data_IF_026447661478
#
_entry.id   IF_026447661478
#
_cell.length_a   1.000
_cell.length_b   1.000
_cell.length_c   1.000
_cell.angle_alpha   90.00
_cell.angle_beta   90.00
_cell.angle_gamma   90.00
#
_symmetry.space_group_name_H-M   'P 1'
#
loop_
_entity.id
_entity.type
_entity.pdbx_description
1 polymer ?
#
# COMPACT_ATOMS: atom_id res chain seq x y z
N UNK A 1 9.45 -22.88 -22.90
CA UNK A 1 8.63 -22.85 -22.05
C UNK A 1 9.66 -22.18 -20.65
N UNK A 2 8.86 -21.49 -19.60
CA UNK A 2 10.06 -21.82 -18.24
C UNK A 2 9.84 -22.64 -17.96
N UNK A 3 11.06 -23.43 -17.15
CA UNK A 3 10.87 -24.58 -16.16
C UNK A 3 10.54 -24.09 -14.71
N UNK A 4 9.68 -25.25 -14.45
CA UNK A 4 8.83 -25.00 -13.10
C UNK A 4 9.85 -24.50 -11.61
N UNK A 5 9.33 -23.45 -11.13
CA UNK A 5 9.99 -23.03 -9.87
C UNK A 5 9.62 -23.71 -8.65
N UNK A 6 9.76 -24.84 -8.13
CA UNK A 6 9.15 -25.28 -6.68
C UNK A 6 9.76 -24.30 -5.34
N UNK A 7 10.79 -23.36 -5.52
CA UNK A 7 11.14 -22.35 -4.66
C UNK A 7 10.03 -21.31 -4.80
N UNK A 8 9.60 -20.90 -5.08
CA UNK A 8 8.38 -19.42 -6.32
C UNK A 8 7.11 -20.52 -5.58
N UNK A 9 6.66 -21.37 -5.89
CA UNK A 9 5.89 -22.00 -5.80
C UNK A 9 5.60 -22.50 -4.02
N UNK A 10 6.55 -22.49 -3.66
CA UNK A 10 6.01 -23.21 -2.12
C UNK A 10 6.26 -21.32 -1.58
N UNK A 11 6.57 -20.44 -1.54
CA UNK A 11 6.56 -19.55 -1.10
C UNK A 11 5.36 -18.45 -1.36
N UNK A 12 4.63 -18.49 -2.46
CA UNK A 12 3.31 -18.43 -3.06
C UNK A 12 2.37 -19.17 -1.86
N UNK A 13 2.48 -20.10 -2.15
CA UNK A 13 1.50 -21.12 -0.75
C UNK A 13 2.00 -20.69 0.65
N UNK A 14 2.86 -20.64 1.16
CA UNK A 14 3.00 -20.25 2.08
C UNK A 14 2.91 -18.56 2.92
N UNK A 15 2.88 -17.77 2.14
CA UNK A 15 2.95 -16.09 2.17
C UNK A 15 1.55 -16.27 3.19
N UNK A 16 1.80 -15.04 3.24
CA UNK A 16 0.85 -14.35 4.56
C UNK A 16 0.59 -13.02 4.66
N UNK A 17 -0.99 -12.74 4.80
CA UNK A 17 -1.20 -11.13 4.41
C UNK A 17 -1.15 -10.73 5.98
N UNK A 18 -0.82 -10.25 7.23
CA UNK A 18 -0.42 -9.56 8.22
C UNK A 18 -1.18 -8.10 8.27
N UNK A 19 -1.79 -7.49 9.93
CA UNK A 19 -2.72 -6.98 9.96
C UNK A 19 -1.46 -6.00 9.91
N UNK A 20 -1.52 -4.68 9.72
CA UNK A 20 -0.44 -3.39 10.16
C UNK A 20 -0.03 -3.45 11.50
N UNK A 21 -1.05 -3.64 12.13
CA UNK A 21 -0.58 -3.77 13.50
C UNK A 21 0.30 -4.79 14.46
N UNK A 22 1.00 -5.25 13.24
CA UNK A 22 1.58 -6.58 14.24
C UNK A 22 3.10 -5.96 13.61
N UNK A 23 3.21 -5.17 12.28
CA UNK A 23 4.40 -5.18 12.14
C UNK A 23 5.15 -4.12 13.36
N UNK A 24 6.74 -4.05 13.30
CA UNK A 24 7.47 -3.79 14.22
C UNK A 24 8.21 -3.52 13.73
N UNK A 25 9.17 -2.78 13.88
CA UNK A 25 10.27 -2.01 13.94
C UNK A 25 11.55 -3.29 13.42
N UNK A 26 12.56 -2.90 12.62
CA UNK A 26 12.99 -2.31 11.65
C UNK A 26 12.12 -2.35 10.45
N UNK A 27 11.54 -1.14 9.51
CA UNK A 27 11.08 -1.04 8.63
C UNK A 27 12.15 -1.12 7.54
N UNK A 28 11.88 -1.60 6.17
CA UNK A 28 12.50 -1.22 5.20
C UNK A 28 13.30 -0.44 5.17
N UNK A 29 14.28 -0.08 3.75
CA UNK A 29 15.30 1.08 4.27
C UNK A 29 14.93 1.60 2.56
N UNK A 30 14.99 2.57 1.97
CA UNK A 30 14.68 3.41 0.21
C UNK A 30 15.68 1.99 -0.56
N UNK A 31 16.36 1.69 -0.42
CA UNK A 31 16.72 0.25 -1.48
C UNK A 31 15.59 -1.08 -1.53
N UNK A 32 15.25 -1.38 -0.03
CA UNK A 32 14.20 -2.77 -0.24
C UNK A 32 13.33 -1.54 -0.41
N UNK A 33 12.57 -0.60 -0.21
CA UNK A 33 11.37 -0.28 -0.43
C UNK A 33 11.58 -0.36 -2.12
N UNK A 34 12.19 0.57 -2.71
CA UNK A 34 12.58 0.20 -4.29
C UNK A 34 12.70 -0.99 -4.58
N UNK A 35 13.22 -2.27 -4.30
CA UNK A 35 13.16 -3.38 -4.77
C UNK A 35 11.73 -4.13 -4.73
N UNK A 36 11.04 -3.79 -3.29
CA UNK A 36 9.53 -4.18 -3.08
C UNK A 36 8.77 -3.41 -4.31
N UNK A 37 8.88 -1.80 -4.49
CA UNK A 37 8.16 -1.73 -5.41
C UNK A 37 8.43 -2.10 -6.93
N UNK A 38 9.69 -1.90 -7.31
CA UNK A 38 9.54 -3.28 -8.56
C UNK A 38 9.25 -4.55 -8.90
N UNK A 39 9.27 -5.43 -7.87
CA UNK A 39 8.17 -6.45 -7.96
C UNK A 39 7.08 -6.48 -8.01
N UNK A 40 6.69 -5.31 -6.85
CA UNK A 40 4.67 -4.71 -6.90
C UNK A 40 4.25 -4.68 -8.41
N UNK A 41 5.08 -3.63 -9.55
CA UNK A 41 4.77 -3.35 -10.47
C UNK A 41 5.00 -4.16 -11.66
N UNK A 42 5.51 -5.72 -11.35
CA UNK A 42 5.20 -6.47 -12.21
C UNK A 42 3.89 -7.24 -12.46
N UNK A 43 3.02 -6.59 -13.00
CA UNK A 43 1.70 -7.09 -13.38
C UNK A 43 1.31 -7.22 -14.71
N UNK A 44 0.22 -7.23 -15.28
CA UNK A 44 0.00 -7.25 -16.49
C UNK A 44 -0.52 -5.66 -16.61
N UNK A 45 -0.41 -5.17 -17.59
CA UNK A 45 -0.29 -3.89 -17.87
C UNK A 45 -0.63 -3.68 -19.73
N UNK A 46 -1.83 -3.55 -20.47
CA UNK A 46 -2.40 -3.22 -21.35
C UNK A 46 -1.78 -2.45 -21.70
N UNK A 47 -0.71 -2.47 -23.09
CA UNK A 47 -0.59 -1.08 -23.47
C UNK A 47 0.89 -0.31 -22.72
N UNK A 48 1.02 -1.04 -21.91
CA UNK A 48 2.17 -0.56 -20.49
C UNK A 48 1.67 1.04 -20.54
N UNK A 49 0.60 1.14 -20.03
CA UNK A 49 0.03 2.24 -19.34
C UNK A 49 0.48 2.73 -18.25
N UNK A 50 1.02 1.87 -17.55
CA UNK A 50 1.35 1.90 -15.97
C UNK A 50 0.18 3.26 -15.47
N UNK A 51 -0.78 2.58 -15.28
CA UNK A 51 -2.00 3.71 -14.67
C UNK A 51 -2.10 3.40 -12.85
N UNK A 52 -1.33 3.75 -12.59
CA UNK A 52 -0.73 3.68 -11.02
C UNK A 52 -0.08 4.94 -10.54
N UNK A 53 -0.03 5.57 -9.48
CA UNK A 53 1.08 6.22 -8.77
C UNK A 53 1.08 5.63 -8.01
N UNK A 54 2.33 5.39 -6.91
CA UNK A 54 3.07 4.94 -6.13
C UNK A 54 3.50 5.76 -4.94
N UNK A 55 2.83 6.16 -3.47
CA UNK A 55 2.59 7.00 -2.84
C UNK A 55 4.06 6.28 -1.30
N UNK A 56 4.83 6.90 -1.08
CA UNK A 56 5.55 5.99 -0.11
C UNK A 56 5.45 6.90 1.34
N UNK A 57 4.75 6.41 2.19
CA UNK A 57 4.63 7.22 3.51
C UNK A 57 5.31 6.77 4.61
N UNK A 58 5.74 7.51 5.42
CA UNK A 58 7.14 7.02 6.58
C UNK A 58 7.19 8.21 7.43
N UNK A 59 7.70 7.85 8.53
CA UNK A 59 8.10 8.70 9.82
C UNK A 59 6.69 9.94 9.70
N UNK A 60 7.28 11.43 9.97
CA UNK A 60 5.93 12.31 10.21
C UNK A 60 4.98 12.15 9.74
N UNK A 61 4.56 11.74 8.22
CA UNK A 61 3.98 12.03 7.61
C UNK A 61 2.61 11.20 8.44
N UNK A 62 2.70 10.03 9.00
CA UNK A 62 1.63 9.26 9.69
C UNK A 62 0.99 10.31 10.55
N UNK A 63 1.55 11.28 11.36
CA UNK A 63 1.33 11.71 12.47
C UNK A 63 0.31 13.02 11.57
N UNK A 64 0.77 13.12 10.91
CA UNK A 64 -0.32 14.01 10.01
C UNK A 64 -1.90 13.22 8.93
N UNK A 65 -1.59 12.33 9.04
CA UNK A 65 -2.49 11.66 8.77
C UNK A 65 -3.86 11.12 9.35
N UNK A 66 -3.40 11.35 10.54
CA UNK A 66 -3.60 10.58 12.13
C UNK A 66 -4.42 11.73 11.90
N UNK A 67 -4.04 12.95 12.30
CA UNK A 67 -5.13 13.90 12.80
C UNK A 67 -5.73 14.64 11.90
N UNK A 68 -5.69 14.59 10.08
CA UNK A 68 -6.76 14.41 9.02
C UNK A 68 -7.84 13.21 9.33
N UNK A 69 -7.08 12.37 9.45
CA UNK A 69 -8.24 11.15 9.81
C UNK A 69 -9.34 11.13 11.01
N UNK A 70 -8.54 11.87 12.09
CA UNK A 70 -9.82 12.20 13.22
C UNK A 70 -10.64 13.19 12.94
N UNK A 71 -9.89 14.47 11.89
CA UNK A 71 -10.60 15.40 11.45
C UNK A 71 -11.86 14.69 10.46
N UNK A 72 -11.40 14.47 9.33
CA UNK A 72 -12.48 13.80 8.96
C UNK A 72 -13.58 13.00 9.52
N UNK A 73 -13.31 11.91 10.13
CA UNK A 73 -14.16 11.35 10.69
C UNK A 73 -15.16 11.97 12.00
N UNK A 74 -14.83 13.30 12.15
CA UNK A 74 -15.87 13.64 13.20
C UNK A 74 -16.58 14.89 12.30
N UNK A 75 -16.45 15.24 11.43
CA UNK A 75 -16.58 15.79 10.16
C UNK A 75 -18.02 15.19 9.36
N UNK A 76 -17.74 13.95 9.42
CA UNK A 76 -18.51 12.41 9.02
C UNK A 76 -19.51 11.95 10.06
N UNK A 77 -19.74 12.85 11.38
CA UNK A 77 -20.56 12.93 12.37
C UNK A 77 -20.21 11.46 12.99
N UNK A 78 -19.31 10.66 12.79
CA UNK A 78 -18.37 9.58 13.89
C UNK A 78 -18.88 9.81 15.57
N UNK A 79 -19.08 8.64 15.34
CA UNK A 79 -18.93 8.57 16.98
C UNK A 79 -17.10 8.38 17.50
N UNK A 80 -16.78 8.37 18.79
CA UNK A 80 -15.42 8.19 19.65
C UNK A 80 -15.24 6.90 19.04
N UNK A 81 -16.00 5.79 19.20
CA UNK A 81 -15.02 4.58 18.44
C UNK A 81 -14.95 5.01 17.17
N UNK A 82 -15.54 5.41 16.03
CA UNK A 82 -15.15 5.50 14.70
C UNK A 82 -13.51 6.35 14.65
N UNK A 83 -14.13 7.59 15.53
CA UNK A 83 -12.62 8.54 15.32
C UNK A 83 -11.36 7.80 15.98
N UNK A 84 -11.50 7.33 17.07
CA UNK A 84 -10.20 6.40 17.34
C UNK A 84 -9.55 5.57 16.59
N UNK A 85 -10.74 5.20 15.79
CA UNK A 85 -10.25 3.75 14.81
C UNK A 85 -9.61 4.15 13.72
N UNK A 86 -10.14 5.24 13.23
CA UNK A 86 -9.72 6.32 11.97
C UNK A 86 -8.22 6.09 12.21
N UNK A 87 -8.08 7.36 13.40
CA UNK A 87 -6.69 7.56 13.72
C UNK A 87 -5.75 6.48 13.83
N UNK A 88 -5.96 5.72 14.55
CA UNK A 88 -5.77 4.40 14.96
C UNK A 88 -4.64 3.36 13.85
N UNK A 89 -5.30 3.56 12.93
CA UNK A 89 -4.32 3.39 11.76
C UNK A 89 -3.72 3.72 10.96
N UNK A 90 -3.59 4.85 11.45
CA UNK A 90 -2.06 5.58 10.99
C UNK A 90 -1.15 5.85 12.23
N UNK A 91 -1.73 6.11 13.35
CA UNK A 91 -0.50 6.24 14.58
C UNK A 91 -0.02 4.66 15.19
N UNK A 92 -0.01 4.19 14.62
CA UNK A 92 0.86 2.66 14.14
C UNK A 92 0.97 2.10 13.35
N UNK A 93 1.40 3.06 12.15
CA UNK A 93 1.91 3.31 11.15
C UNK A 93 3.68 3.51 11.01
N UNK A 94 4.42 2.48 10.55
CA UNK A 94 5.39 2.85 10.52
C UNK A 94 5.79 2.78 8.93
N UNK A 95 5.72 2.46 7.69
CA UNK A 95 5.57 2.33 6.51
C UNK A 95 4.57 1.94 5.96
N UNK A 96 3.99 2.68 5.33
CA UNK A 96 2.80 2.33 3.48
C UNK A 96 3.30 2.72 2.31
N UNK A 97 2.44 1.91 1.83
CA UNK A 97 2.74 2.67 0.10
C UNK A 97 1.05 2.77 0.06
N UNK A 98 1.23 3.72 -0.48
CA UNK A 98 -0.39 4.19 -1.21
C UNK A 98 -0.18 3.71 -2.63
N UNK A 99 -1.06 2.88 -2.95
CA UNK A 99 -1.79 2.83 -4.39
C UNK A 99 -2.41 3.93 -4.87
N UNK A 100 -2.26 4.66 -5.52
CA UNK A 100 -3.31 5.29 -6.51
C UNK A 100 -3.84 4.42 -7.90
N UNK A 101 -4.90 4.44 -8.07
CA UNK A 101 -5.36 4.76 -9.51
C UNK A 101 -5.12 5.59 -10.50
N UNK A 102 -4.65 5.65 -11.56
CA UNK A 102 -4.15 6.43 -12.76
C UNK A 102 -4.42 6.18 -13.70
N UNK A 103 -5.97 6.62 -14.37
CA UNK A 103 -6.06 5.81 -15.77
C UNK A 103 -5.54 6.67 -16.25
N UNK A 104 -4.98 6.11 -17.61
CA UNK A 104 -4.33 6.47 -18.88
C UNK A 104 -5.83 6.43 -19.95
N UNK A 105 -6.27 8.03 -20.84
CA UNK A 105 -6.71 7.22 -21.63
C UNK A 105 -6.04 6.56 -23.26
N UNK A 106 -6.58 5.81 -24.03
CA UNK A 106 -5.72 5.06 -24.76
C UNK A 106 -6.81 4.79 -26.02
N UNK A 107 -6.32 4.72 -27.16
CA UNK A 107 -7.51 4.06 -28.20
C UNK A 107 -7.82 2.86 -28.40
N UNK A 108 -6.86 1.83 -27.67
CA UNK A 108 -6.35 0.60 -27.97
C UNK A 108 -6.98 -0.38 -26.69
N UNK A 109 -7.66 0.64 -25.46
CA UNK A 109 -8.40 0.54 -24.45
C UNK A 109 -9.76 1.08 -23.95
N UNK A 110 -10.57 0.05 -23.70
CA UNK A 110 -11.75 1.15 -23.84
C UNK A 110 -11.55 1.45 -22.29
N UNK A 111 -12.68 2.42 -21.69
CA UNK A 111 -12.93 3.23 -21.08
C UNK A 111 -13.40 2.18 -19.90
#
# INVERSE_FOLDING_TARGET
MPARNDAALAFLKSRRSRPAKMFTAPVPDRAQVLEILAAATRVPDHGKLEPWRLIVVQGAAFARLADLAEARARELGGDAEMVAKGRGQFDAGRLAVVVIASPKPSPKIPE
#
